data_IF_641428689529
#
_entry.id   IF_641428689529
#
_cell.length_a   1.000
_cell.length_b   1.000
_cell.length_c   1.000
_cell.angle_alpha   90.00
_cell.angle_beta   90.00
_cell.angle_gamma   90.00
#
_symmetry.space_group_name_H-M   'P 1'
#
loop_
_entity.id
_entity.type
_entity.pdbx_description
1 polymer ?
#
# COMPACT_ATOMS: atom_id res chain seq x y z
N UNK A 1 -5.64 -43.50 -10.52
CA UNK A 1 -6.74 -44.26 -12.82
C UNK A 1 -7.54 -42.59 -12.49
N UNK A 2 -7.33 -41.50 -12.89
CA UNK A 2 -8.44 -40.70 -13.31
C UNK A 2 -9.24 -41.14 -14.63
N UNK A 3 -10.91 -41.52 -13.88
CA UNK A 3 -11.69 -41.72 -15.19
C UNK A 3 -12.38 -40.39 -15.34
N UNK A 4 -11.70 -40.14 -16.59
CA UNK A 4 -12.45 -38.55 -17.19
C UNK A 4 -13.74 -39.38 -17.86
N UNK A 5 -15.10 -38.88 -16.68
CA UNK A 5 -16.42 -39.29 -17.27
C UNK A 5 -16.45 -38.90 -18.02
N UNK A 6 -17.42 -39.07 -19.45
CA UNK A 6 -17.47 -38.28 -20.71
C UNK A 6 -18.54 -37.90 -20.73
N UNK A 7 -19.36 -36.72 -20.61
CA UNK A 7 -20.63 -36.14 -20.49
C UNK A 7 -21.42 -36.88 -21.42
N UNK A 8 -21.99 -37.52 -21.17
CA UNK A 8 -22.92 -38.72 -21.76
C UNK A 8 -23.76 -37.79 -22.73
N UNK A 9 -23.70 -37.69 -24.10
CA UNK A 9 -24.58 -36.81 -25.16
C UNK A 9 -26.10 -37.71 -25.12
N UNK A 10 -26.68 -37.58 -24.94
CA UNK A 10 -28.58 -37.38 -25.19
C UNK A 10 -28.64 -37.78 -26.21
N UNK A 11 -29.20 -38.64 -27.07
CA UNK A 11 -29.75 -39.33 -28.37
C UNK A 11 -29.78 -38.09 -29.26
N UNK A 12 -29.82 -36.84 -28.95
CA UNK A 12 -30.00 -35.76 -29.71
C UNK A 12 -28.52 -35.01 -29.57
N UNK A 13 -27.24 -35.47 -29.45
CA UNK A 13 -26.31 -34.74 -29.88
C UNK A 13 -26.54 -33.30 -28.69
N UNK A 14 -27.11 -33.39 -28.14
CA UNK A 14 -27.43 -32.17 -27.09
C UNK A 14 -26.37 -32.32 -25.85
N UNK A 15 -25.48 -31.25 -24.84
CA UNK A 15 -25.13 -31.72 -23.60
C UNK A 15 -26.08 -32.00 -23.09
N UNK A 16 -26.18 -33.23 -21.88
CA UNK A 16 -27.54 -33.48 -20.77
C UNK A 16 -27.04 -32.97 -19.88
N UNK A 17 -27.32 -31.99 -18.74
CA UNK A 17 -26.72 -31.67 -17.37
C UNK A 17 -27.00 -32.82 -16.55
N UNK A 18 -25.87 -33.44 -15.92
CA UNK A 18 -26.22 -34.68 -14.92
C UNK A 18 -26.20 -34.04 -13.09
N UNK A 19 -27.88 -34.67 -13.09
CA UNK A 19 -28.12 -33.76 -11.93
C UNK A 19 -27.72 -34.22 -10.98
N UNK A 20 -26.96 -35.53 -10.59
CA UNK A 20 -26.29 -35.68 -9.53
C UNK A 20 -25.03 -35.06 -9.14
N UNK A 21 -23.88 -35.09 -10.29
CA UNK A 21 -22.92 -34.22 -10.67
C UNK A 21 -22.90 -32.70 -9.98
N UNK A 22 -24.39 -31.96 -10.93
CA UNK A 22 -24.65 -30.65 -10.51
C UNK A 22 -25.40 -30.73 -8.68
N UNK A 23 -25.69 -31.31 -8.11
CA UNK A 23 -25.90 -31.58 -6.78
C UNK A 23 -25.07 -31.74 -5.71
N UNK A 24 -24.01 -32.84 -5.86
CA UNK A 24 -23.06 -32.99 -5.70
C UNK A 24 -21.95 -31.55 -5.75
N UNK A 25 -21.81 -30.77 -6.93
CA UNK A 25 -21.21 -29.61 -7.42
C UNK A 25 -21.91 -28.70 -6.28
N UNK A 26 -23.26 -28.82 -6.43
CA UNK A 26 -23.96 -27.17 -5.43
C UNK A 26 -23.67 -27.73 -3.88
N UNK A 27 -23.29 -28.74 -3.58
CA UNK A 27 -23.05 -29.27 -1.91
C UNK A 27 -21.98 -29.00 -1.77
N UNK A 28 -20.26 -29.28 -2.68
CA UNK A 28 -19.47 -29.29 -2.52
C UNK A 28 -19.11 -27.15 -2.71
N UNK A 29 -19.65 -26.73 -3.64
CA UNK A 29 -19.80 -25.55 -3.78
C UNK A 29 -20.00 -24.45 -2.47
N UNK A 30 -21.00 -24.98 -1.51
CA UNK A 30 -21.26 -24.33 -0.46
C UNK A 30 -20.48 -24.18 0.37
N UNK A 31 -20.03 -25.45 0.91
CA UNK A 31 -18.99 -26.12 2.08
C UNK A 31 -18.09 -25.18 1.65
N UNK A 32 -17.51 -25.11 0.43
CA UNK A 32 -16.05 -24.54 0.31
C UNK A 32 -16.26 -23.48 -0.79
N UNK A 33 -16.33 -22.36 -0.23
CA UNK A 33 -16.39 -21.30 -1.24
C UNK A 33 -14.75 -21.31 -1.78
N UNK A 34 -14.59 -21.35 -3.20
CA UNK A 34 -13.53 -20.94 -3.46
C UNK A 34 -12.72 -19.58 -2.91
N UNK A 35 -12.65 -19.51 -2.06
CA UNK A 35 -11.76 -18.36 -1.19
C UNK A 35 -10.78 -18.20 -1.71
N UNK A 36 -10.28 -17.51 -2.27
CA UNK A 36 -8.74 -17.07 -3.03
C UNK A 36 -7.71 -17.30 -1.88
N UNK A 37 -8.17 -16.77 -0.71
CA UNK A 37 -7.13 -17.20 0.26
C UNK A 37 -6.86 -18.51 0.55
N UNK A 38 -7.26 -19.83 0.44
CA UNK A 38 -6.68 -21.15 0.37
C UNK A 38 -5.97 -21.76 -0.33
N UNK A 39 -5.35 -20.64 -1.78
CA UNK A 39 -4.33 -21.12 -2.62
C UNK A 39 -3.16 -19.81 -2.10
N UNK A 40 -3.40 -19.06 -0.98
CA UNK A 40 -2.12 -18.35 -0.54
C UNK A 40 -1.27 -19.42 0.59
N UNK A 41 0.34 -18.72 -0.01
CA UNK A 41 1.04 -19.41 1.18
C UNK A 41 1.12 -18.84 2.25
N UNK A 42 1.87 -19.79 3.44
CA UNK A 42 1.79 -19.12 4.49
C UNK A 42 2.02 -17.36 4.88
N UNK A 43 3.21 -17.38 4.26
CA UNK A 43 3.98 -15.87 4.30
C UNK A 43 3.29 -14.78 3.85
N UNK A 44 2.38 -15.33 2.77
CA UNK A 44 1.72 -14.39 2.18
C UNK A 44 0.24 -14.19 2.87
N UNK A 45 -0.25 -14.92 3.96
CA UNK A 45 -1.61 -14.95 4.64
C UNK A 45 -0.62 -14.19 5.86
N UNK A 46 0.56 -14.32 6.25
CA UNK A 46 1.12 -13.44 7.06
C UNK A 46 1.15 -11.82 6.74
N UNK A 47 1.43 -11.99 5.74
CA UNK A 47 1.51 -10.19 5.15
C UNK A 47 0.38 -9.56 5.34
N UNK A 48 -1.00 -10.49 4.76
CA UNK A 48 -1.98 -10.14 4.97
C UNK A 48 -2.69 -9.62 6.37
N UNK A 49 -2.35 -10.73 7.07
CA UNK A 49 -2.67 -10.34 8.26
C UNK A 49 -1.84 -9.22 9.00
N UNK A 50 -0.68 -8.84 8.63
CA UNK A 50 0.18 -7.60 8.87
C UNK A 50 -0.33 -6.20 7.87
N UNK A 51 -1.05 -6.34 7.10
CA UNK A 51 -1.98 -5.39 5.92
C UNK A 51 -3.09 -5.01 7.23
N UNK A 52 -4.15 -5.93 7.45
CA UNK A 52 -5.08 -5.78 7.79
C UNK A 52 -5.05 -5.58 9.67
N UNK A 53 -3.69 -5.75 10.12
CA UNK A 53 -3.64 -5.21 11.33
C UNK A 53 -3.28 -3.58 11.64
N UNK A 54 -2.65 -3.40 10.38
CA UNK A 54 -2.15 -2.10 10.63
C UNK A 54 -3.01 -1.40 9.34
N UNK A 55 -3.61 -0.57 10.03
CA UNK A 55 -5.23 0.44 9.22
C UNK A 55 -4.21 1.52 8.30
N UNK A 56 -3.49 2.27 9.22
CA UNK A 56 -2.72 3.41 8.40
C UNK A 56 -2.30 2.72 7.28
N UNK A 57 -1.16 1.72 6.93
CA UNK A 57 -0.65 1.50 5.73
C UNK A 57 -1.83 1.33 4.78
N UNK A 58 -2.74 0.41 5.25
CA UNK A 58 -3.86 -0.05 4.38
C UNK A 58 -4.85 0.69 3.68
N UNK A 59 -4.81 2.06 4.46
CA UNK A 59 -5.37 2.99 3.93
C UNK A 59 -4.67 3.84 3.11
N UNK A 60 -3.16 4.22 3.25
CA UNK A 60 -2.29 4.76 2.16
C UNK A 60 -2.39 4.23 0.89
N UNK A 61 -2.20 2.47 0.98
CA UNK A 61 -2.67 1.60 -0.01
C UNK A 61 -3.74 2.04 -0.77
N UNK A 62 -4.62 1.74 -0.03
CA UNK A 62 -5.99 1.91 -0.76
C UNK A 62 -6.17 3.07 -1.57
N UNK A 63 -5.49 4.30 -1.14
CA UNK A 63 -5.80 5.98 -1.54
C UNK A 63 -4.60 6.20 -2.80
N UNK A 64 -3.55 5.26 -3.23
CA UNK A 64 -2.37 5.78 -3.68
C UNK A 64 -2.54 5.62 -4.85
N UNK A 65 -3.80 4.99 -5.32
CA UNK A 65 -3.97 4.42 -6.63
C UNK A 65 -5.33 4.97 -7.31
N UNK A 66 -5.82 6.54 -6.51
CA UNK A 66 -6.58 7.64 -7.07
C UNK A 66 -7.23 7.86 -7.86
N UNK A 67 -5.77 8.35 -8.71
CA UNK A 67 -6.39 8.41 -10.63
C UNK A 67 -5.81 7.33 -11.42
N UNK A 68 -6.02 6.26 -11.62
CA UNK A 68 -5.59 4.66 -12.28
C UNK A 68 -6.59 3.76 -11.64
N UNK A 69 -7.40 3.76 -13.01
CA UNK A 69 -8.54 2.74 -12.85
C UNK A 69 -8.39 1.70 -14.07
N UNK A 70 -8.21 0.32 -13.56
CA UNK A 70 -8.11 -1.05 -14.14
C UNK A 70 -9.54 -1.68 -14.32
N UNK A 71 -10.47 -1.52 -15.40
CA UNK A 71 -11.96 -1.70 -15.49
C UNK A 71 -11.98 -3.37 -15.19
N UNK A 72 -12.28 -4.28 -14.58
CA UNK A 72 -12.43 -5.68 -14.91
C UNK A 72 -13.55 -5.66 -15.18
N UNK A 73 -13.85 -6.42 -16.02
CA UNK A 73 -15.01 -6.84 -17.25
C UNK A 73 -16.57 -7.69 -16.23
N UNK A 74 -16.09 -8.11 -15.32
CA UNK A 74 -17.09 -9.00 -14.67
C UNK A 74 -18.34 -7.86 -13.58
N UNK A 75 -18.95 -7.26 -14.48
CA UNK A 75 -20.40 -6.46 -13.40
C UNK A 75 -21.48 -7.85 -13.19
N UNK A 76 -20.57 -8.50 -12.05
CA UNK A 76 -22.04 -9.06 -11.18
C UNK A 76 -22.46 -7.98 -10.35
N UNK A 77 -23.64 -8.17 -9.99
CA UNK A 77 -24.64 -7.57 -9.21
C UNK A 77 -24.09 -7.44 -7.46
N UNK A 78 -23.69 -9.10 -6.96
CA UNK A 78 -23.28 -9.16 -6.40
C UNK A 78 -21.91 -8.45 -5.99
N UNK A 79 -21.56 -7.94 -4.64
CA UNK A 79 -19.98 -7.31 -4.51
C UNK A 79 -19.06 -7.93 -4.62
N UNK A 80 -19.21 -8.99 -5.00
CA UNK A 80 -18.15 -10.32 -5.03
C UNK A 80 -17.20 -10.48 -6.04
N UNK A 81 -15.93 -10.14 -5.65
CA UNK A 81 -15.20 -9.92 -6.91
C UNK A 81 -14.15 -8.70 -7.44
N UNK A 82 -13.55 -8.94 -7.72
CA UNK A 82 -12.20 -7.62 -7.63
C UNK A 82 -13.12 -6.47 -8.87
N UNK A 83 -13.91 -6.01 -8.40
CA UNK A 83 -14.55 -4.57 -9.03
C UNK A 83 -13.83 -3.38 -8.79
N UNK A 84 -14.31 -2.66 -9.59
CA UNK A 84 -13.62 -1.11 -9.30
C UNK A 84 -13.88 -0.64 -8.13
N UNK A 85 -13.29 0.09 -7.19
CA UNK A 85 -12.89 0.49 -5.90
C UNK A 85 -11.97 -0.44 -4.74
N UNK A 86 -12.45 0.00 -3.05
CA UNK A 86 -11.28 -0.54 -2.70
C UNK A 86 -12.35 -2.15 -2.21
N UNK A 87 -11.29 -2.73 -1.94
CA UNK A 87 -11.33 -4.27 -2.23
C UNK A 87 -11.04 -5.11 -0.66
N UNK A 88 -11.79 -5.93 -0.13
CA UNK A 88 -11.41 -6.27 1.12
C UNK A 88 -10.90 -7.99 0.83
N UNK A 89 -9.92 -8.40 0.78
CA UNK A 89 -9.37 -9.80 0.33
C UNK A 89 -10.01 -10.99 1.27
N UNK A 90 -10.59 -10.28 2.88
CA UNK A 90 -11.30 -11.27 3.95
C UNK A 90 -12.49 -11.88 3.45
N UNK A 91 -13.26 -10.65 2.83
CA UNK A 91 -14.40 -10.66 2.83
C UNK A 91 -14.97 -10.84 1.19
N UNK A 92 -13.86 -11.06 0.35
CA UNK A 92 -14.22 -10.91 -0.84
C UNK A 92 -14.98 -10.06 -1.37
N UNK A 93 -15.01 -8.59 -0.91
CA UNK A 93 -16.35 -7.14 -1.03
C UNK A 93 -15.21 -6.25 -1.70
N UNK A 94 -16.06 -6.20 -2.38
CA UNK A 94 -15.25 -4.58 -2.92
C UNK A 94 -16.36 -3.42 -2.68
N UNK A 95 -15.87 -2.21 -2.30
CA UNK A 95 -16.53 -1.00 -2.10
C UNK A 95 -16.53 0.60 -2.87
N UNK A 96 -17.46 1.64 -3.07
CA UNK A 96 -16.84 2.29 -3.85
C UNK A 96 -16.64 3.38 -3.06
N UNK A 97 -17.35 3.61 -2.28
CA UNK A 97 -16.87 4.49 -1.10
C UNK A 97 -15.76 4.33 0.10
N UNK A 98 -15.26 5.27 0.80
CA UNK A 98 -14.15 5.23 1.92
C UNK A 98 -14.67 4.79 3.01
N UNK A 99 -15.91 5.24 3.52
CA UNK A 99 -17.12 5.24 4.40
C UNK A 99 -17.64 4.24 4.14
N UNK A 100 -18.28 3.75 3.12
CA UNK A 100 -18.89 2.46 3.41
C UNK A 100 -17.38 1.02 3.43
N UNK A 101 -16.15 1.15 2.95
CA UNK A 101 -15.23 0.05 3.47
C UNK A 101 -14.45 0.73 4.81
N UNK A 102 -14.91 1.62 5.66
CA UNK A 102 -13.88 1.73 6.62
C UNK A 102 -15.25 1.49 7.62
N UNK A 103 -16.72 1.71 7.44
CA UNK A 103 -17.44 0.67 8.29
C UNK A 103 -17.63 -0.52 8.53
N UNK A 104 -17.17 -1.39 7.08
CA UNK A 104 -17.16 -2.90 6.47
C UNK A 104 -16.15 -2.86 7.60
N UNK A 105 -15.11 -2.77 7.34
CA UNK A 105 -13.81 -2.96 8.35
C UNK A 105 -14.41 -3.14 10.01
N UNK A 106 -14.92 -1.98 10.68
CA UNK A 106 -15.34 -1.73 11.87
C UNK A 106 -16.65 -2.94 12.24
N UNK A 107 -16.95 -3.51 10.96
CA UNK A 107 -18.05 -4.10 11.22
C UNK A 107 -17.98 -5.97 11.95
N UNK A 108 -18.64 -6.18 12.82
CA UNK A 108 -18.28 -7.36 13.95
C UNK A 108 -18.68 -8.76 12.17
N UNK A 109 -19.11 -8.83 11.40
CA UNK A 109 -19.06 -9.55 10.50
C UNK A 109 -17.39 -9.58 9.76
N UNK A 110 -16.82 -8.25 9.64
CA UNK A 110 -15.68 -8.94 9.04
C UNK A 110 -14.47 -9.34 10.38
N UNK A 111 -14.62 -8.80 11.28
CA UNK A 111 -13.69 -8.96 12.71
C UNK A 111 -14.09 -10.71 12.33
N UNK A 112 -15.29 -11.60 12.50
CA UNK A 112 -15.47 -12.94 13.03
C UNK A 112 -14.42 -13.83 11.69
N UNK A 113 -14.79 -13.20 10.61
CA UNK A 113 -13.90 -13.60 9.56
C UNK A 113 -12.50 -13.98 9.45
N UNK A 114 -12.09 -12.51 9.90
CA UNK A 114 -10.36 -12.39 10.60
C UNK A 114 -10.26 -13.12 11.44
N UNK A 115 -11.27 -13.80 12.35
CA UNK A 115 -10.82 -14.92 13.52
C UNK A 115 -10.88 -16.12 12.21
N UNK A 116 -11.98 -16.69 11.94
CA UNK A 116 -11.86 -17.50 11.24
C UNK A 116 -10.69 -17.79 10.13
N UNK A 117 -10.14 -16.95 9.71
CA UNK A 117 -9.10 -17.01 9.02
C UNK A 117 -8.07 -17.22 9.49
N UNK A 118 -7.63 -16.23 10.44
CA UNK A 118 -6.39 -16.50 11.47
C UNK A 118 -6.18 -16.64 12.79
N UNK A 119 -7.23 -17.52 13.28
CA UNK A 119 -7.64 -18.20 14.51
C UNK A 119 -7.20 -17.30 16.11
N UNK A 120 -6.57 -15.99 15.53
CA UNK A 120 -6.63 -14.81 16.67
C UNK A 120 -7.72 -13.71 16.55
N UNK A 121 -7.87 -13.29 17.75
CA UNK A 121 -8.83 -12.16 17.70
C UNK A 121 -7.69 -10.82 17.28
N UNK A 122 -9.00 -10.08 16.24
CA UNK A 122 -8.24 -9.12 15.61
C UNK A 122 -8.16 -7.48 17.22
N UNK A 123 -9.10 -8.23 18.06
CA UNK A 123 -8.39 -7.08 19.23
C UNK A 123 -7.98 -8.19 20.32
N UNK A 124 -6.57 -7.93 20.90
CA UNK A 124 -6.45 -8.66 21.65
C UNK A 124 -6.38 -8.24 22.91
N UNK A 125 -6.44 -6.84 23.44
CA UNK A 125 -6.72 -6.02 24.91
C UNK A 125 -7.78 -5.98 24.72
N UNK A 126 -8.32 -6.20 25.68
CA UNK A 126 -10.37 -6.42 26.38
C UNK A 126 -10.31 -5.24 27.29
N UNK A 127 -9.01 -5.15 28.31
CA UNK A 127 -8.53 -4.31 29.74
C UNK A 127 -8.86 -2.97 29.25
N UNK A 128 -10.00 -2.95 30.14
CA UNK A 128 -10.04 -1.12 30.20
C UNK A 128 -8.44 -0.52 30.47
N UNK A 129 -8.49 0.84 30.27
CA UNK A 129 -7.16 1.82 30.74
C UNK A 129 -6.44 1.48 31.60
N UNK A 130 -7.89 1.59 32.90
CA UNK A 130 -7.27 1.56 34.37
C UNK A 130 -6.95 0.43 35.16
N UNK A 131 -7.35 -0.58 34.18
CA UNK A 131 -6.28 -2.08 34.37
C UNK A 131 -4.71 -2.32 33.69
N UNK A 132 -4.00 -1.01 33.25
CA UNK A 132 -3.27 -1.22 32.49
C UNK A 132 -1.85 -0.69 33.42
N UNK A 133 -1.26 -1.89 34.02
CA UNK A 133 0.04 -1.13 34.99
C UNK A 133 0.78 -0.28 34.05
N UNK A 134 1.04 0.58 35.11
CA UNK A 134 2.39 2.19 34.62
C UNK A 134 3.86 0.68 34.06
N UNK A 135 4.22 0.08 34.41
CA UNK A 135 5.35 -0.87 33.60
C UNK A 135 4.99 -1.20 32.57
N UNK A 136 3.82 -1.50 31.73
CA UNK A 136 3.65 -2.05 30.79
C UNK A 136 3.26 -0.65 29.86
N UNK A 137 2.83 0.15 30.56
CA UNK A 137 2.99 1.89 29.96
C UNK A 137 4.11 2.12 29.77
N UNK A 138 5.36 2.06 30.48
CA UNK A 138 6.06 2.74 30.79
C UNK A 138 7.24 2.35 29.50
N UNK A 139 7.06 0.53 29.28
CA UNK A 139 8.10 -0.25 28.57
C UNK A 139 7.54 0.13 27.45
N UNK A 140 5.85 0.15 26.69
CA UNK A 140 5.61 -0.01 25.47
C UNK A 140 5.21 1.80 24.73
N UNK A 141 5.68 2.51 25.51
CA UNK A 141 6.03 4.16 25.49
C UNK A 141 7.41 4.47 25.12
N UNK A 142 8.42 3.90 26.11
CA UNK A 142 9.88 3.69 25.82
C UNK A 142 10.22 2.91 24.65
N UNK A 143 9.20 1.81 24.26
CA UNK A 143 9.57 1.27 22.63
C UNK A 143 9.10 1.87 21.46
N UNK A 144 7.91 2.80 21.34
CA UNK A 144 7.53 3.98 20.11
C UNK A 144 8.02 4.85 20.48
N UNK A 145 9.29 5.47 21.51
CA UNK A 145 9.79 6.73 21.35
C UNK A 145 11.02 6.35 20.58
N UNK A 146 11.73 5.00 20.89
CA UNK A 146 12.87 4.64 20.45
C UNK A 146 12.40 3.99 19.10
N UNK A 147 11.61 3.17 18.50
CA UNK A 147 11.32 3.43 17.26
C UNK A 147 10.75 4.60 16.26
N UNK A 148 10.44 5.41 16.85
CA UNK A 148 10.57 6.72 16.60
C UNK A 148 11.36 7.59 15.79
N UNK A 149 12.21 7.52 17.23
CA UNK A 149 13.79 8.01 16.86
C UNK A 149 15.03 7.28 16.10
N UNK A 150 14.48 5.97 15.76
CA UNK A 150 15.19 5.10 14.90
C UNK A 150 14.26 5.55 13.26
N UNK A 151 13.14 5.43 13.35
CA UNK A 151 12.47 6.25 11.84
C UNK A 151 13.12 7.34 11.43
N UNK A 152 12.58 8.43 12.56
CA UNK A 152 13.71 9.92 12.11
C UNK A 152 14.73 10.14 12.20
N UNK A 153 15.71 9.36 13.03
CA UNK A 153 17.15 9.38 12.86
C UNK A 153 17.73 8.63 11.77
N UNK A 154 17.05 7.67 10.77
CA UNK A 154 17.24 7.10 9.56
C UNK A 154 16.88 8.01 8.26
N UNK A 155 16.09 8.61 8.21
CA UNK A 155 15.37 10.15 7.45
C UNK A 155 16.65 11.14 7.70
N UNK A 156 17.50 11.40 8.70
CA UNK A 156 18.69 12.44 9.03
C UNK A 156 19.56 12.00 8.33
N UNK A 157 20.51 10.59 8.58
CA UNK A 157 21.07 9.96 8.01
C UNK A 157 21.55 9.35 6.83
N UNK A 158 20.47 10.02 5.42
CA UNK A 158 21.00 10.16 4.11
C UNK A 158 21.83 11.07 3.67
N UNK A 159 22.75 11.10 3.97
CA UNK A 159 23.95 11.77 3.02
C UNK A 159 23.95 11.88 1.63
N UNK A 160 23.39 12.82 0.79
CA UNK A 160 23.61 12.98 -0.67
C UNK A 160 25.01 11.81 -0.86
N UNK A 161 24.80 10.83 -1.77
CA UNK A 161 25.86 10.09 -2.55
C UNK A 161 26.26 11.10 -3.65
N UNK A 162 27.47 12.32 -3.79
CA UNK A 162 27.75 13.01 -4.91
C UNK A 162 28.37 11.81 -5.35
N UNK A 163 27.89 11.74 -6.55
CA UNK A 163 28.27 11.18 -7.99
C UNK A 163 29.34 11.54 -8.50
N UNK A 164 30.62 11.01 -8.81
CA UNK A 164 31.48 11.48 -9.34
C UNK A 164 31.06 11.99 -10.81
N UNK A 165 30.87 13.33 -10.90
CA UNK A 165 31.00 14.10 -11.70
C UNK A 165 32.36 13.70 -12.48
N UNK A 166 32.40 13.01 -14.00
CA UNK A 166 33.59 13.06 -14.66
C UNK A 166 33.69 14.12 -15.63
N UNK A 167 35.15 15.10 -14.90
CA UNK A 167 35.49 16.17 -16.26
C UNK A 167 35.94 15.70 -17.48
N UNK A 168 35.59 15.78 -18.40
CA UNK A 168 36.15 15.78 -19.97
C UNK A 168 37.00 17.29 -20.02
N UNK A 169 38.35 17.83 -19.88
CA UNK A 169 38.41 18.94 -20.58
C UNK A 169 38.23 19.12 -21.87
N UNK A 170 38.92 20.32 -22.63
CA UNK A 170 39.35 20.70 -23.59
C UNK A 170 38.40 21.73 -24.99
N UNK A 171 38.57 22.84 -25.63
CA UNK A 171 39.66 23.88 -24.73
C UNK A 171 39.36 24.51 -26.56
N UNK A 172 39.05 26.17 -26.45
CA UNK A 172 39.06 26.87 -27.73
C UNK A 172 38.76 28.47 -27.25
N UNK A 173 39.25 29.44 -26.63
CA UNK A 173 40.19 30.27 -26.70
C UNK A 173 39.10 31.71 -27.96
N UNK A 174 39.37 32.34 -27.46
CA UNK A 174 39.86 33.73 -28.42
C UNK A 174 39.55 34.89 -27.47
N UNK A 175 40.24 35.85 -27.29
CA UNK A 175 40.62 37.07 -27.01
C UNK A 175 39.15 38.34 -26.34
N UNK A 176 39.61 39.88 -26.01
CA UNK A 176 40.69 39.99 -25.50
C UNK A 176 40.48 41.65 -24.98
N UNK A 177 41.72 42.79 -24.25
CA UNK A 177 41.68 43.87 -24.18
C UNK A 177 41.33 44.44 -22.84
N UNK A 178 42.32 44.83 -21.88
CA UNK A 178 42.80 45.81 -21.05
C UNK A 178 42.26 47.00 -20.40
N UNK A 179 42.37 47.04 -18.66
CA UNK A 179 42.78 47.62 -17.94
C UNK A 179 42.37 49.16 -17.95
N UNK A 180 42.49 50.45 -16.98
CA UNK A 180 43.11 49.58 -15.30
C UNK A 180 41.82 50.28 -14.53
N UNK A 181 42.11 49.83 -12.90
CA UNK A 181 42.69 50.55 -11.82
C UNK A 181 41.22 50.96 -10.65
N UNK A 182 41.73 50.73 -9.73
CA UNK A 182 41.31 51.04 -7.93
C UNK A 182 40.35 50.88 -7.04
N UNK A 183 40.42 49.97 -6.30
CA UNK A 183 40.32 49.73 -4.69
C UNK A 183 38.97 50.18 -4.15
N UNK A 184 38.75 49.36 -3.09
CA UNK A 184 37.27 49.69 -1.68
C UNK A 184 36.66 48.62 -1.52
N UNK A 185 37.12 47.45 -1.00
CA UNK A 185 36.70 46.48 0.23
C UNK A 185 35.01 46.17 -0.05
N UNK A 186 34.95 45.67 -0.80
CA UNK A 186 32.81 45.23 -0.71
C UNK A 186 32.78 43.92 -1.24
N UNK A 187 33.34 42.74 -0.71
CA UNK A 187 33.19 41.29 -1.23
C UNK A 187 32.32 40.33 -0.19
N UNK A 188 32.67 40.57 0.83
CA UNK A 188 32.16 39.45 1.97
C UNK A 188 30.92 39.65 2.42
N UNK A 189 29.95 40.70 2.66
CA UNK A 189 28.40 40.76 2.93
C UNK A 189 27.52 40.86 1.79
N UNK A 190 27.94 41.09 0.82
CA UNK A 190 27.43 41.16 -0.54
C UNK A 190 26.91 39.48 -0.98
N UNK A 191 27.61 38.67 -1.14
CA UNK A 191 27.90 37.51 -1.75
C UNK A 191 26.84 36.61 -0.08
N UNK A 192 26.75 36.54 0.50
CA UNK A 192 26.41 35.84 1.87
C UNK A 192 24.63 36.27 1.92
N UNK A 193 24.11 37.96 1.39
CA UNK A 193 23.22 37.92 1.20
C UNK A 193 21.78 37.96 0.12
N UNK A 194 22.83 37.21 -1.05
CA UNK A 194 21.99 37.19 -2.10
C UNK A 194 21.44 38.47 -2.92
N UNK A 195 22.08 39.63 -2.57
CA UNK A 195 21.92 41.08 -2.95
C UNK A 195 22.54 41.41 -4.34
N UNK A 196 22.41 40.51 -4.98
CA UNK A 196 23.33 41.10 -6.46
C UNK A 196 22.27 41.33 -7.73
N UNK A 197 21.99 42.72 -7.74
CA UNK A 197 21.22 43.27 -8.97
C UNK A 197 19.75 43.66 -9.14
N UNK A 198 19.31 44.42 -8.37
CA UNK A 198 18.32 45.12 -8.19
C UNK A 198 18.39 46.08 -9.25
N UNK A 199 17.76 46.47 -10.60
CA UNK A 199 17.87 47.29 -11.75
C UNK A 199 18.40 48.54 -11.09
N UNK A 200 19.35 48.82 -11.17
CA UNK A 200 19.75 50.69 -11.84
C UNK A 200 18.89 51.00 -13.24
N UNK A 201 17.70 51.86 -12.74
CA UNK A 201 16.97 52.54 -13.99
C UNK A 201 18.29 53.86 -14.18
N UNK A 202 18.17 54.29 -15.53
CA UNK A 202 18.44 55.88 -16.09
C UNK A 202 19.55 56.27 -16.58
N UNK A 203 19.70 56.61 -17.68
CA UNK A 203 20.01 57.73 -18.38
C UNK A 203 20.91 57.31 -19.49
#
# INVERSE_FOLDING_TARGET
MNDSKSSEKSSFGRRTWDREEYAELGRTSNVSPRSHLGDLSEAQLQALKSRYTHHKELLTDATQSANKRVLIGSLTSYKKGKQFGFYCELCDLTFKDTLQFVDHLNHKLHQIKFETIFGEPLICDLRDNDEVPLQEFDENYSATMRAFLKACGSSAGAKPKKGPLSRTDHSSELEGRSTPDNTGEKTNLSGVMGFGGFGSTKK
#
